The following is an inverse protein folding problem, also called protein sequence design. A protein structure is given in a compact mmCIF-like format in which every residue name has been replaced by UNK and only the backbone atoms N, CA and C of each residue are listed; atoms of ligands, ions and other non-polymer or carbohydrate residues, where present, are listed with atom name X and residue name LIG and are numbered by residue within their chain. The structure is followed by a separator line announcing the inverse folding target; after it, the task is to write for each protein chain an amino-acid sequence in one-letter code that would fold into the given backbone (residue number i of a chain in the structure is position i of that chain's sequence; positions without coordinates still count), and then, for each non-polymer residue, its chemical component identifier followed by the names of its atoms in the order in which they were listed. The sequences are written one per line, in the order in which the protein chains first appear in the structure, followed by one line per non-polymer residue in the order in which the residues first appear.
data_IF_069934572307
#
_entry.id   IF_069934572307
#
_cell.length_a   1.000
_cell.length_b   1.000
_cell.length_c   1.000
_cell.angle_alpha   90.00
_cell.angle_beta   90.00
_cell.angle_gamma   90.00
#
_symmetry.space_group_name_H-M   'P 1'
#
loop_
_entity.id
_entity.type
_entity.pdbx_description
1 polymer ?
#
# COMPACT_ATOMS: atom_id res chain seq x y z
N UNK A 1 11.82 -8.81 -28.78
CA UNK A 1 9.68 -8.35 -29.10
C UNK A 1 9.22 -8.52 -27.93
N UNK A 2 8.28 -7.60 -27.04
CA UNK A 2 7.61 -7.86 -26.67
C UNK A 2 5.61 -7.79 -27.14
N UNK A 3 5.38 -8.54 -26.12
CA UNK A 3 4.11 -9.37 -26.30
C UNK A 3 3.24 -7.18 -26.38
N UNK A 4 3.79 -6.40 -25.92
CA UNK A 4 2.82 -5.52 -25.88
C UNK A 4 1.98 -5.44 -24.86
N UNK A 5 2.24 -6.04 -23.54
CA UNK A 5 1.69 -6.15 -22.30
C UNK A 5 1.85 -4.66 -21.63
N UNK A 6 0.90 -4.04 -21.11
CA UNK A 6 0.73 -2.71 -20.30
C UNK A 6 0.29 -3.33 -18.60
N UNK A 7 1.30 -3.21 -17.64
CA UNK A 7 0.38 -2.62 -16.64
C UNK A 7 -0.53 -1.67 -16.37
N UNK A 8 -1.68 -2.07 -15.75
CA UNK A 8 -2.46 -1.53 -15.58
C UNK A 8 -3.23 -1.32 -14.15
N UNK A 9 -2.88 -2.30 -13.08
CA UNK A 9 -3.58 -2.11 -12.00
C UNK A 9 -2.47 -3.26 -11.35
N UNK A 10 -2.94 -2.61 -10.13
CA UNK A 10 -2.13 -3.89 -8.95
C UNK A 10 -3.24 -3.24 -7.63
N UNK A 11 -3.80 -4.95 -7.72
CA UNK A 11 -4.72 -4.85 -6.79
C UNK A 11 -4.44 -6.22 -5.39
N UNK A 12 -4.28 -5.51 -4.50
CA UNK A 12 -4.35 -6.08 -2.51
C UNK A 12 -5.83 -6.58 -2.21
N UNK A 13 -5.82 -7.84 -2.00
CA UNK A 13 -6.87 -8.62 -0.97
C UNK A 13 -6.70 -7.43 0.08
N UNK A 14 -7.98 -8.03 0.64
CA UNK A 14 -8.38 -7.18 2.06
C UNK A 14 -9.92 -7.70 2.90
N UNK A 15 -10.16 -7.52 4.68
CA UNK A 15 -11.76 -7.10 4.49
C UNK A 15 -12.37 -6.40 4.23
N UNK A 16 -12.20 -5.39 3.85
CA UNK A 16 -12.75 -4.02 3.95
C UNK A 16 -12.18 -3.03 3.11
N UNK A 17 -12.50 -3.28 1.83
CA UNK A 17 -12.02 -2.13 0.47
C UNK A 17 -11.90 -0.81 0.50
N UNK A 18 -13.26 -0.13 0.98
CA UNK A 18 -13.70 1.12 1.40
C UNK A 18 -12.40 1.71 2.13
N UNK A 19 -12.61 0.92 3.72
CA UNK A 19 -11.50 1.41 4.39
C UNK A 19 -9.95 1.19 4.26
N UNK A 20 -9.62 0.11 3.28
CA UNK A 20 -8.30 0.51 2.99
C UNK A 20 -7.68 1.39 1.88
N UNK A 21 -8.93 1.86 1.17
CA UNK A 21 -8.56 2.56 0.11
C UNK A 21 -8.84 4.19 0.68
N UNK A 22 -9.47 4.52 1.81
CA UNK A 22 -9.34 5.52 2.46
C UNK A 22 -7.92 5.88 3.04
N UNK A 23 -7.43 4.95 3.89
CA UNK A 23 -6.43 5.25 3.98
C UNK A 23 -4.82 5.69 3.16
N UNK A 24 -5.25 4.87 1.79
CA UNK A 24 -3.67 5.11 0.33
C UNK A 24 -4.33 6.28 0.09
N UNK A 25 -5.86 6.84 -0.08
CA UNK A 25 -6.20 8.23 -0.47
C UNK A 25 -5.83 8.95 0.37
N UNK A 26 -5.52 9.34 1.54
CA UNK A 26 -5.32 10.29 2.21
C UNK A 26 -3.85 10.50 2.13
N UNK A 27 -2.99 8.98 2.52
CA UNK A 27 -1.61 9.13 2.21
C UNK A 27 -1.03 9.53 1.24
N UNK A 28 -1.54 9.34 -0.23
CA UNK A 28 -0.97 9.66 -2.02
C UNK A 28 -2.13 10.35 -2.09
N UNK A 29 -2.87 11.21 -2.49
CA UNK A 29 -4.03 12.48 -2.55
C UNK A 29 -4.51 11.91 -3.63
N UNK A 30 -4.72 10.23 -3.96
CA UNK A 30 -5.28 9.89 -5.36
C UNK A 30 -6.69 9.20 -5.37
N UNK A 31 -7.54 10.20 -6.40
CA UNK A 31 -8.47 10.05 -5.96
C UNK A 31 -9.35 8.56 -6.18
N UNK A 32 -10.37 8.57 -5.18
CA UNK A 32 -11.66 7.52 -4.94
C UNK A 32 -11.88 6.84 -6.35
N UNK A 33 -11.89 5.72 -7.37
CA UNK A 33 -12.80 5.57 -8.45
C UNK A 33 -14.35 5.61 -8.01
N UNK A 34 -14.99 5.67 -8.68
CA UNK A 34 -16.19 6.00 -8.54
C UNK A 34 -17.37 5.26 -8.79
N UNK A 35 -16.66 3.81 -9.30
CA UNK A 35 -17.40 2.73 -8.64
C UNK A 35 -17.02 1.87 -7.46
N UNK A 36 -16.05 2.42 -6.44
CA UNK A 36 -15.85 1.69 -5.76
C UNK A 36 -16.90 1.84 -4.57
N UNK A 37 -16.97 -0.08 -4.21
CA UNK A 37 -18.26 -0.22 -3.28
C UNK A 37 -17.24 -1.40 -2.21
N UNK A 38 -17.63 -1.73 -1.28
CA UNK A 38 -17.77 -2.88 -0.30
C UNK A 38 -17.18 -3.83 -1.00
N UNK A 39 -17.20 -4.11 -2.20
CA UNK A 39 -16.64 -5.73 -2.90
C UNK A 39 -15.19 -5.03 -3.47
N UNK A 40 -15.29 -3.88 -4.13
CA UNK A 40 -14.34 -3.88 -4.41
C UNK A 40 -13.50 -2.31 -4.87
N UNK A 41 -12.83 -1.88 -4.05
CA UNK A 41 -12.22 -0.40 -4.12
C UNK A 41 -10.84 0.00 -4.52
N UNK A 42 -10.94 1.30 -5.42
CA UNK A 42 -9.76 1.63 -6.19
C UNK A 42 -9.26 3.08 -6.38
N UNK A 43 -8.11 3.42 -6.60
CA UNK A 43 -7.82 4.59 -6.86
C UNK A 43 -6.99 5.09 -8.04
N UNK A 44 -7.32 5.74 -8.63
CA UNK A 44 -7.06 6.41 -10.10
C UNK A 44 -5.44 6.77 -9.74
N UNK A 45 -4.48 6.49 -10.15
CA UNK A 45 -2.98 6.81 -10.05
C UNK A 45 -2.59 7.12 -11.77
N UNK A 46 -1.35 7.48 -11.13
CA UNK A 46 -0.67 7.94 -12.34
C UNK A 46 -0.79 7.26 -13.17
N UNK A 47 -0.39 8.23 -15.00
CA UNK A 47 0.26 7.35 -15.72
C UNK A 47 -0.56 5.91 -16.18
N UNK A 48 -1.70 5.92 -15.66
CA UNK A 48 -2.95 4.74 -16.07
C UNK A 48 -2.62 3.83 -15.15
N UNK A 49 -2.22 3.79 -13.95
CA UNK A 49 -1.77 2.99 -13.00
C UNK A 49 -3.29 3.10 -11.96
N UNK A 50 -3.77 1.50 -11.87
CA UNK A 50 -4.77 1.82 -10.83
C UNK A 50 -4.22 0.71 -9.68
N UNK A 51 -4.57 1.45 -8.91
CA UNK A 51 -4.33 0.40 -7.17
C UNK A 51 -5.99 0.12 -6.58
N UNK A 52 -6.41 -1.66 -7.07
CA UNK A 52 -6.95 -1.94 -6.44
C UNK A 52 -7.19 -2.49 -4.70
N UNK A 53 -8.47 -3.31 -4.53
CA UNK A 53 -8.75 -3.34 -3.28
C UNK A 53 -9.98 -4.41 -2.84
N UNK A 54 -9.38 -5.73 -3.23
CA UNK A 54 -10.32 -6.67 -3.70
C UNK A 54 -10.84 -7.45 -1.83
N UNK A 55 -12.26 -7.44 -1.96
CA UNK A 55 -12.77 -7.75 -0.53
C UNK A 55 -12.67 -9.67 -0.78
N UNK A 56 -11.94 -9.98 0.40
CA UNK A 56 -11.47 -11.71 0.51
C UNK A 56 -12.41 -11.96 1.84
N UNK A 57 -12.80 -13.08 1.58
CA UNK A 57 -13.09 -13.87 3.22
C UNK A 57 -11.76 -14.30 3.98
N UNK A 58 -12.50 -14.38 4.85
CA UNK A 58 -10.94 -15.27 5.69
C UNK A 58 -9.43 -14.52 5.54
N UNK A 59 -9.41 -13.11 5.29
CA UNK A 59 -8.15 -11.89 5.18
C UNK A 59 -7.35 -12.84 5.86
N UNK A 60 -6.24 -12.72 5.72
CA UNK A 60 -4.86 -13.20 6.74
C UNK A 60 -3.93 -12.28 6.42
N UNK A 61 -3.17 -10.78 7.37
CA UNK A 61 -2.59 -10.40 7.32
C UNK A 61 -0.92 -11.12 6.63
N UNK A 62 0.18 -10.54 6.15
CA UNK A 62 1.10 -10.78 5.73
C UNK A 62 2.02 -10.83 7.27
N UNK A 63 2.73 -11.88 7.37
CA UNK A 63 3.95 -11.86 9.00
C UNK A 63 5.28 -11.71 8.50
N UNK A 64 5.43 -9.85 7.92
CA UNK A 64 6.81 -9.73 7.61
C UNK A 64 7.59 -9.43 8.44
N UNK A 65 8.94 -9.32 8.70
CA UNK A 65 9.50 -10.96 7.40
C UNK A 65 9.37 -11.79 7.60
N UNK A 66 8.45 -12.34 8.94
CA UNK A 66 8.23 -13.70 8.67
C UNK A 66 7.85 -14.42 7.22
N UNK A 67 7.81 -15.44 7.56
CA UNK A 67 7.36 -16.12 6.13
C UNK A 67 5.88 -17.29 6.63
N UNK A 68 5.16 -17.10 7.70
CA UNK A 68 4.08 -18.08 8.13
C UNK A 68 3.12 -17.75 7.55
N UNK A 69 2.71 -16.04 7.27
CA UNK A 69 1.92 -15.94 5.80
C UNK A 69 2.56 -14.63 5.38
N UNK A 70 3.71 -15.35 4.47
CA UNK A 70 4.68 -14.65 3.56
C UNK A 70 4.13 -13.16 2.83
N UNK A 71 4.75 -12.31 2.61
CA UNK A 71 4.40 -11.11 1.68
C UNK A 71 4.69 -11.73 0.22
N UNK A 72 3.61 -11.73 -0.46
CA UNK A 72 3.84 -11.82 -2.18
C UNK A 72 4.39 -10.71 -2.97
N UNK A 73 4.12 -9.46 -2.35
CA UNK A 73 4.88 -8.48 -3.16
C UNK A 73 4.75 -7.22 -1.92
N UNK A 74 5.63 -6.01 -2.44
CA UNK A 74 5.24 -5.06 -1.68
C UNK A 74 5.54 -3.58 -2.82
N UNK A 75 4.08 -2.45 -2.25
CA UNK A 75 4.50 -1.58 -3.10
C UNK A 75 5.40 -0.23 -2.41
N UNK A 76 6.13 0.30 -3.07
CA UNK A 76 7.54 1.53 -2.95
C UNK A 76 6.81 2.64 -3.78
N UNK A 77 6.99 3.71 -2.57
CA UNK A 77 6.43 5.08 -2.59
C UNK A 77 7.62 5.85 -2.50
N UNK A 78 8.00 7.21 -3.40
CA UNK A 78 8.70 7.78 -3.50
C UNK A 78 8.05 9.43 -2.34
N UNK A 79 8.69 10.09 -1.97
CA UNK A 79 8.51 11.33 -1.16
C UNK A 79 9.30 12.59 -1.12
N UNK A 80 9.26 13.30 -0.72
CA UNK A 80 9.61 14.91 -1.43
C UNK A 80 10.20 15.41 0.33
N UNK A 81 9.02 14.59 0.93
CA UNK A 81 9.41 15.58 2.65
C UNK A 81 10.90 14.28 3.58
N UNK A 82 11.12 14.54 4.76
CA UNK A 82 11.95 13.66 5.28
C UNK A 82 11.34 12.86 5.79
N UNK A 83 11.94 11.52 6.07
CA UNK A 83 11.47 10.38 5.84
C UNK A 83 10.97 10.32 7.58
N UNK A 84 11.43 11.07 8.53
CA UNK A 84 10.83 10.95 9.56
C UNK A 84 9.66 11.64 9.72
N UNK A 85 9.22 12.70 9.20
CA UNK A 85 8.16 13.41 9.18
C UNK A 85 7.11 12.86 8.31
N UNK A 86 7.20 12.29 7.12
CA UNK A 86 6.34 11.21 6.69
C UNK A 86 6.06 10.00 7.45
N UNK A 87 6.56 9.44 8.03
CA UNK A 87 6.47 8.46 8.71
C UNK A 87 5.56 8.58 9.64
N UNK A 88 5.84 9.60 10.65
CA UNK A 88 4.74 10.15 11.59
C UNK A 88 3.72 10.66 11.24
N UNK A 89 3.34 10.80 10.08
CA UNK A 89 1.88 11.62 9.54
C UNK A 89 0.99 10.00 9.00
N UNK A 90 1.88 9.05 8.71
CA UNK A 90 1.14 7.53 8.09
C UNK A 90 1.06 7.22 9.38
N UNK A 91 1.93 6.99 10.45
CA UNK A 91 1.78 6.31 11.67
C UNK A 91 0.26 7.26 12.44
N UNK A 92 -0.02 8.38 12.13
CA UNK A 92 -1.36 8.85 12.38
C UNK A 92 -2.39 8.36 11.32
N UNK A 93 -2.63 8.59 10.48
CA UNK A 93 -3.52 7.68 9.40
C UNK A 93 -3.75 6.27 10.07
N UNK A 94 -2.93 5.37 10.58
CA UNK A 94 -3.78 3.94 10.90
C UNK A 94 -2.17 3.01 10.45
N UNK A 95 -1.22 3.58 9.79
CA UNK A 95 0.20 2.75 9.83
C UNK A 95 0.85 1.84 10.66
N UNK A 96 1.34 0.79 10.75
CA UNK A 96 2.27 0.31 11.87
C UNK A 96 3.89 0.57 11.45
N UNK A 97 5.03 0.15 11.76
CA UNK A 97 5.57 0.36 11.59
C UNK A 97 6.52 -1.11 12.42
N UNK A 98 7.13 -1.80 11.44
CA UNK A 98 7.95 -3.27 11.77
C UNK A 98 9.45 -2.95 13.16
N UNK A 99 9.84 -3.46 13.71
CA UNK A 99 11.16 -3.43 14.23
C UNK A 99 12.00 -3.22 13.14
N UNK A 100 11.91 -4.50 12.59
CA UNK A 100 12.87 -4.73 11.10
C UNK A 100 12.56 -3.92 10.09
N UNK A 101 13.80 -2.62 10.11
CA UNK A 101 13.94 -2.13 8.97
C UNK A 101 15.48 -2.18 9.01
N UNK A 102 15.47 -3.37 7.69
CA UNK A 102 16.78 -3.29 6.58
C UNK A 102 17.57 -2.18 5.88
N UNK A 103 16.43 -1.33 5.54
CA UNK A 103 17.02 -0.20 4.59
C UNK A 103 17.97 1.06 5.06
N UNK A 104 17.76 1.09 6.62
CA UNK A 104 18.69 2.45 7.57
C UNK A 104 18.43 3.59 6.99
N UNK A 105 19.08 4.73 6.99
CA UNK A 105 18.30 5.56 6.76
C UNK A 105 17.72 6.23 5.20
N UNK A 106 17.92 5.07 4.12
CA UNK A 106 17.17 5.15 2.73
C UNK A 106 15.98 4.62 2.46
N UNK A 107 15.49 4.36 3.28
CA UNK A 107 14.00 3.95 3.40
C UNK A 107 13.21 3.47 4.59
N UNK A 108 12.15 3.75 4.52
CA UNK A 108 11.38 3.24 5.61
C UNK A 108 10.31 1.80 5.47
N UNK A 109 10.20 0.79 6.22
CA UNK A 109 9.41 -0.32 5.69
C UNK A 109 8.33 0.42 6.53
N UNK A 110 6.71 0.45 6.81
CA UNK A 110 5.81 0.33 7.62
C UNK A 110 4.82 -0.91 6.95
N UNK A 111 3.86 -0.73 7.56
CA UNK A 111 2.28 -1.77 7.08
C UNK A 111 1.57 -0.84 7.33
N UNK A 112 0.63 -1.33 6.26
CA UNK A 112 -1.09 -0.21 6.13
C UNK A 112 -1.70 -0.83 7.14
N UNK A 113 -2.98 -0.23 7.34
CA UNK A 113 -3.83 -0.86 8.53
C UNK A 113 -4.47 -2.55 8.69
N UNK A 114 -4.20 -2.88 7.46
CA UNK A 114 -4.52 -4.36 7.33
C UNK A 114 -3.24 -5.01 7.23
N UNK A 115 -1.93 -4.51 7.66
CA UNK A 115 -0.80 -5.68 7.77
C UNK A 115 -0.02 -5.31 6.37
N UNK A 116 -0.42 -4.97 5.58
CA UNK A 116 0.86 -5.09 3.83
C UNK A 116 2.41 -4.02 4.32
N UNK A 117 2.96 -4.85 4.87
CA UNK A 117 4.31 -4.11 4.10
C UNK A 117 4.59 -3.20 2.93
N UNK A 118 4.50 -2.12 2.92
CA UNK A 118 5.12 -1.09 2.12
C UNK A 118 6.26 -0.20 2.68
N UNK A 119 6.84 0.72 1.65
CA UNK A 119 8.15 1.57 1.74
C UNK A 119 8.16 2.45 1.44
N UNK A 120 8.51 3.14 1.95
CA UNK A 120 8.73 5.12 1.71
C UNK A 120 10.43 5.15 1.55
N UNK A 121 10.56 5.92 0.26
CA UNK A 121 12.00 6.17 0.11
C UNK A 121 11.81 7.62 -0.07
N UNK A 122 12.99 8.77 0.13
CA UNK A 122 13.30 10.48 -0.17
C UNK A 122 13.63 9.92 -2.15
N UNK A 123 12.99 11.32 -2.78
CA UNK A 123 12.88 11.55 -3.95
C UNK A 123 14.41 11.36 -4.23
#
# INVERSE_FOLDING_TARGET
MSLEMKLVAITLDCPDPLALAAFYRQATGLELHPESDAGFAGLNGEHGLFIGFQRVDDYRAPSWPGQVVPQQLHICFEVDEDLTVVEAQLLELGAGKPDHQPHGDKARVLTDPVGYPFCISLR
#
